data_IF_495372274528
#
_entry.id   IF_495372274528
#
_cell.length_a   1.000
_cell.length_b   1.000
_cell.length_c   1.000
_cell.angle_alpha   90.00
_cell.angle_beta   90.00
_cell.angle_gamma   90.00
#
_symmetry.space_group_name_H-M   'P 1'
#
loop_
_entity.id
_entity.type
_entity.pdbx_description
1 polymer ?
#
# COMPACT_ATOMS: atom_id res chain seq x y z
N UNK A 1 -17.57 2.09 -14.60
CA UNK A 1 -16.98 2.60 -15.29
C UNK A 1 -15.66 3.06 -15.15
N UNK A 2 -15.04 2.24 -15.44
CA UNK A 2 -13.38 2.56 -15.32
C UNK A 2 -13.25 3.81 -16.37
N UNK A 3 -11.99 4.80 -16.23
CA UNK A 3 -11.35 5.76 -17.16
C UNK A 3 -11.12 5.11 -18.70
N UNK A 4 -11.36 5.83 -19.63
CA UNK A 4 -10.77 4.85 -21.22
C UNK A 4 -9.09 4.34 -20.97
N UNK A 5 -8.08 5.80 -20.19
CA UNK A 5 -7.03 5.21 -20.07
C UNK A 5 -6.60 3.36 -19.51
N UNK A 6 -7.55 3.42 -18.54
CA UNK A 6 -7.50 2.26 -18.00
C UNK A 6 -8.08 0.87 -18.67
N UNK A 7 -9.34 1.47 -19.34
CA UNK A 7 -10.22 0.29 -20.26
C UNK A 7 -9.21 -0.19 -21.44
N UNK A 8 -8.15 0.14 -21.72
CA UNK A 8 -7.38 -0.45 -22.99
C UNK A 8 -5.88 -1.54 -21.85
N UNK A 9 -6.01 -1.13 -20.88
CA UNK A 9 -5.48 -2.07 -19.97
C UNK A 9 -6.07 -3.31 -19.73
N UNK A 10 -7.52 -3.03 -19.39
CA UNK A 10 -8.34 -4.09 -19.14
C UNK A 10 -8.71 -5.08 -20.09
N UNK A 11 -8.76 -4.63 -21.26
CA UNK A 11 -8.92 -5.13 -22.91
C UNK A 11 -8.10 -5.97 -22.94
N UNK A 12 -6.55 -6.44 -22.35
CA UNK A 12 -4.98 -6.95 -22.30
C UNK A 12 -5.42 -7.98 -21.24
N UNK A 13 -5.80 -7.92 -19.98
CA UNK A 13 -5.87 -8.62 -19.38
C UNK A 13 -6.96 -10.00 -19.76
N UNK A 14 -6.39 -10.82 -18.97
CA UNK A 14 -7.04 -12.82 -19.10
C UNK A 14 -8.67 -12.32 -18.90
N UNK A 15 -9.47 -12.83 -19.93
CA UNK A 15 -11.36 -13.59 -19.86
C UNK A 15 -11.25 -14.42 -20.26
N UNK A 16 -12.70 -15.22 -20.19
CA UNK A 16 -13.11 -16.37 -20.37
C UNK A 16 -13.27 -16.16 -21.93
N UNK A 17 -13.58 -16.95 -22.80
CA UNK A 17 -13.00 -18.38 -22.59
C UNK A 17 -11.21 -18.93 -22.60
N UNK A 18 -11.04 -17.84 -23.26
CA UNK A 18 -9.33 -18.40 -23.31
C UNK A 18 -8.45 -18.03 -22.02
N UNK A 19 -8.53 -16.98 -21.00
CA UNK A 19 -7.55 -16.90 -19.80
C UNK A 19 -5.86 -16.69 -20.55
N UNK A 20 -6.21 -15.66 -21.74
CA UNK A 20 -4.52 -15.07 -22.05
C UNK A 20 -4.85 -13.80 -21.92
N UNK A 21 -3.47 -13.35 -21.32
CA UNK A 21 -2.84 -12.02 -21.85
C UNK A 21 -2.85 -11.56 -23.24
N UNK A 22 -2.94 -10.24 -23.36
CA UNK A 22 -2.37 -9.89 -24.58
C UNK A 22 -1.19 -9.23 -24.49
N UNK A 23 -0.20 -9.25 -24.32
CA UNK A 23 1.40 -9.22 -24.30
C UNK A 23 1.20 -7.92 -25.23
N UNK A 24 1.38 -8.22 -26.52
CA UNK A 24 1.65 -7.03 -27.78
C UNK A 24 0.57 -6.11 -27.34
N UNK A 25 -0.44 -5.54 -27.25
CA UNK A 25 -1.27 -5.20 -26.70
C UNK A 25 -0.72 -4.53 -25.07
N UNK A 26 -0.60 -4.83 -24.15
CA UNK A 26 0.20 -4.12 -23.54
C UNK A 26 1.36 -3.21 -23.43
N UNK A 27 2.13 -3.64 -24.43
CA UNK A 27 2.88 -3.01 -24.83
C UNK A 27 2.56 -1.13 -25.44
N UNK A 28 1.38 -1.48 -25.88
CA UNK A 28 0.89 -0.08 -26.46
C UNK A 28 -0.62 0.58 -25.53
N UNK A 29 -0.16 0.07 -24.39
CA UNK A 29 -0.96 0.88 -23.22
C UNK A 29 0.09 2.11 -22.48
N UNK A 30 -0.60 2.84 -21.55
CA UNK A 30 0.58 3.47 -20.60
C UNK A 30 1.51 2.48 -19.87
N UNK A 31 1.67 1.28 -19.81
CA UNK A 31 2.07 0.05 -19.32
C UNK A 31 3.47 -0.07 -20.20
N UNK A 32 3.26 0.55 -21.43
CA UNK A 32 4.54 -0.51 -21.70
C UNK A 32 6.06 0.26 -21.90
N UNK A 33 5.99 1.60 -20.98
CA UNK A 33 7.29 1.80 -20.78
C UNK A 33 8.08 0.67 -19.68
N UNK A 34 7.05 0.69 -18.65
CA UNK A 34 7.51 -0.14 -17.44
C UNK A 34 8.33 -1.63 -17.91
N UNK A 35 7.10 -2.09 -18.99
CA UNK A 35 7.36 -3.61 -19.46
C UNK A 35 9.06 -3.28 -20.56
N UNK A 36 9.01 -2.15 -20.93
CA UNK A 36 10.55 -2.46 -21.88
C UNK A 36 11.29 -2.22 -20.62
N UNK A 37 11.28 -1.71 -19.35
CA UNK A 37 12.28 -1.52 -18.78
C UNK A 37 12.80 -2.75 -17.61
N UNK A 38 11.54 -3.49 -17.44
CA UNK A 38 11.91 -4.97 -17.00
C UNK A 38 12.19 -5.99 -18.09
N UNK A 39 12.20 -5.73 -19.48
CA UNK A 39 12.70 -6.67 -20.51
C UNK A 39 14.08 -6.26 -20.58
N UNK A 40 14.74 -5.44 -20.07
CA UNK A 40 16.45 -4.59 -19.96
C UNK A 40 16.70 -5.14 -18.71
N UNK A 41 16.19 -5.40 -17.84
CA UNK A 41 16.58 -5.69 -16.45
C UNK A 41 17.01 -7.58 -16.58
N UNK A 42 18.62 -7.91 -16.24
CA UNK A 42 18.68 -9.37 -16.09
C UNK A 42 18.26 -9.58 -14.72
N UNK A 43 17.88 -11.08 -14.68
CA UNK A 43 17.51 -11.65 -13.69
C UNK A 43 18.81 -12.10 -13.01
N UNK A 44 19.15 -12.96 -12.14
CA UNK A 44 20.68 -13.66 -11.66
C UNK A 44 20.43 -15.82 -12.18
N UNK A 45 21.06 -15.67 -12.70
CA UNK A 45 20.82 -17.32 -13.72
C UNK A 45 20.90 -18.31 -12.78
N UNK A 46 21.09 -18.29 -11.40
CA UNK A 46 20.84 -19.60 -10.51
C UNK A 46 19.54 -19.90 -10.04
N UNK A 47 18.63 -18.52 -9.97
CA UNK A 47 17.61 -18.63 -9.42
C UNK A 47 16.37 -18.36 -10.53
N UNK A 48 16.89 -17.61 -12.09
CA UNK A 48 15.91 -17.31 -12.87
C UNK A 48 16.77 -17.89 -14.06
N UNK A 49 16.45 -18.69 -14.69
CA UNK A 49 17.63 -19.23 -15.77
C UNK A 49 16.66 -18.83 -17.22
N UNK A 50 15.48 -18.27 -16.95
CA UNK A 50 15.00 -17.81 -18.22
C UNK A 50 15.02 -16.10 -18.59
N UNK A 51 16.13 -15.91 -18.00
CA UNK A 51 17.07 -14.55 -18.25
C UNK A 51 16.63 -13.32 -18.03
N UNK A 52 15.66 -12.38 -18.35
CA UNK A 52 15.53 -11.26 -17.88
C UNK A 52 13.68 -11.06 -17.31
N UNK A 53 13.56 -10.23 -16.32
CA UNK A 53 12.75 -9.70 -15.82
C UNK A 53 11.26 -9.95 -16.75
N UNK A 54 11.11 -9.26 -17.30
CA UNK A 54 9.89 -9.59 -18.40
C UNK A 54 9.89 -11.18 -18.98
N UNK A 55 10.35 -11.65 -19.18
CA UNK A 55 10.94 -12.87 -19.56
C UNK A 55 10.01 -14.29 -18.36
N UNK A 56 10.26 -13.89 -16.96
CA UNK A 56 9.86 -14.58 -15.81
C UNK A 56 8.06 -13.80 -15.75
N UNK A 57 8.12 -12.66 -16.28
CA UNK A 57 6.28 -12.02 -15.96
C UNK A 57 5.69 -12.76 -16.55
N UNK A 58 6.14 -13.16 -17.87
CA UNK A 58 5.29 -13.80 -19.14
C UNK A 58 4.80 -15.20 -18.38
N UNK A 59 6.09 -15.84 -17.74
CA UNK A 59 5.67 -17.46 -17.17
C UNK A 59 5.04 -17.16 -15.91
N UNK A 60 5.06 -16.43 -15.36
CA UNK A 60 3.97 -16.23 -14.02
C UNK A 60 2.35 -15.39 -14.29
N UNK A 61 2.33 -14.73 -15.49
CA UNK A 61 0.72 -14.72 -15.73
C UNK A 61 0.43 -16.06 -16.64
N UNK A 62 1.17 -16.31 -17.09
CA UNK A 62 0.43 -18.15 -18.29
C UNK A 62 0.48 -18.99 -16.91
N UNK A 63 1.31 -18.73 -15.82
CA UNK A 63 0.93 -20.24 -15.16
C UNK A 63 -0.64 -19.39 -13.88
N UNK A 64 -0.89 -17.84 -13.12
CA UNK A 64 -1.46 -18.14 -12.60
C UNK A 64 -2.84 -18.29 -13.69
N UNK A 65 -3.27 -17.78 -15.00
CA UNK A 65 -4.18 -17.90 -15.73
C UNK A 65 -4.34 -19.97 -16.06
N UNK A 66 -3.84 -20.41 -15.62
CA UNK A 66 -3.75 -22.05 -15.49
C UNK A 66 -4.38 -22.15 -14.06
N UNK A 67 -4.35 -21.75 -13.24
CA UNK A 67 -4.91 -22.02 -11.86
C UNK A 67 -6.61 -21.76 -11.96
N UNK A 68 -7.42 -23.15 -11.71
CA UNK A 68 -9.07 -22.60 -11.63
C UNK A 68 -9.68 -21.99 -10.93
N UNK A 69 -8.86 -21.91 -9.54
CA UNK A 69 -9.65 -20.94 -8.31
C UNK A 69 -9.04 -19.26 -9.27
N UNK A 70 -8.05 -19.15 -9.41
CA UNK A 70 -7.92 -17.28 -10.50
C UNK A 70 -9.08 -17.98 -11.52
N UNK A 71 -9.66 -18.38 -12.46
CA UNK A 71 -10.51 -18.62 -13.40
C UNK A 71 -12.06 -18.55 -12.87
N UNK A 72 -12.06 -18.70 -11.75
CA UNK A 72 -13.30 -19.04 -11.20
C UNK A 72 -13.57 -17.54 -10.18
N UNK A 73 -12.30 -16.43 -10.00
CA UNK A 73 -12.64 -15.22 -9.07
C UNK A 73 -13.93 -14.19 -10.08
N UNK A 74 -14.28 -13.44 -9.49
CA UNK A 74 -15.23 -12.35 -10.17
C UNK A 74 -14.10 -11.14 -10.91
N UNK A 75 -14.60 -10.89 -11.97
CA UNK A 75 -13.81 -10.37 -13.17
C UNK A 75 -13.46 -9.47 -12.49
N UNK A 76 -13.88 -8.08 -11.51
CA UNK A 76 -12.43 -6.89 -11.23
C UNK A 76 -11.28 -7.68 -10.25
N UNK A 77 -11.93 -8.84 -9.55
CA UNK A 77 -10.70 -9.25 -8.56
C UNK A 77 -9.98 -10.29 -8.80
N UNK A 78 -10.30 -10.87 -10.57
CA UNK A 78 -9.31 -11.69 -11.56
C UNK A 78 -8.77 -10.52 -12.24
N UNK A 79 -9.11 -9.28 -12.36
CA UNK A 79 -8.70 -8.15 -13.06
C UNK A 79 -7.33 -7.83 -12.14
N UNK A 80 -7.55 -7.33 -10.63
CA UNK A 80 -6.67 -7.18 -10.23
C UNK A 80 -5.81 -8.20 -9.93
N UNK A 81 -5.74 -9.05 -9.64
CA UNK A 81 -4.62 -10.21 -9.17
C UNK A 81 -4.09 -10.15 -11.05
N UNK A 82 -4.56 -10.42 -11.61
CA UNK A 82 -4.05 -10.19 -12.88
C UNK A 82 -2.60 -9.20 -13.53
N UNK A 83 -3.19 -8.20 -13.00
CA UNK A 83 -2.67 -6.62 -13.12
C UNK A 83 -1.53 -6.81 -12.36
N UNK A 84 -1.74 -7.46 -10.93
CA UNK A 84 -0.87 -7.39 -9.48
C UNK A 84 0.41 -8.61 -10.21
N UNK A 85 0.21 -9.54 -11.26
CA UNK A 85 0.96 -10.54 -11.19
C UNK A 85 1.67 -10.00 -12.38
N UNK A 86 1.23 -9.08 -13.72
CA UNK A 86 2.02 -8.22 -14.68
C UNK A 86 3.03 -7.45 -14.19
N UNK A 87 2.89 -7.10 -12.94
CA UNK A 87 3.88 -5.72 -12.26
C UNK A 87 4.59 -6.04 -10.87
N UNK A 88 4.18 -7.53 -10.54
CA UNK A 88 4.86 -7.87 -9.09
C UNK A 88 6.30 -7.72 -9.15
N UNK A 89 7.28 -7.51 -10.19
CA UNK A 89 8.48 -7.47 -10.11
C UNK A 89 8.84 -6.08 -11.11
N UNK A 90 7.90 -5.24 -11.06
CA UNK A 90 8.01 -3.86 -11.59
C UNK A 90 8.93 -2.65 -11.34
N UNK A 91 8.96 -3.26 -9.34
CA UNK A 91 10.23 -2.68 -8.79
C UNK A 91 12.16 -3.00 -9.41
N UNK A 92 12.00 -4.64 -10.03
CA UNK A 92 13.53 -4.60 -9.91
C UNK A 92 13.77 -3.64 -10.87
N UNK A 93 14.04 -2.92 -12.07
CA UNK A 93 14.37 -2.22 -13.22
C UNK A 93 14.95 -1.71 -12.18
N UNK A 94 14.25 -0.89 -10.74
CA UNK A 94 14.85 0.31 -9.98
C UNK A 94 15.59 -0.25 -8.93
N UNK A 95 16.44 -1.34 -8.55
CA UNK A 95 16.39 -1.75 -7.03
C UNK A 95 17.51 -2.88 -7.87
N UNK A 96 17.34 -3.46 -8.58
CA UNK A 96 18.54 -4.73 -9.38
C UNK A 96 19.83 -4.02 -9.31
N UNK A 97 21.04 -4.15 -8.72
CA UNK A 97 22.27 -3.96 -8.52
C UNK A 97 22.89 -5.26 -8.71
N UNK A 98 24.73 -5.33 -8.86
CA UNK A 98 25.16 -6.46 -8.00
C UNK A 98 25.76 -6.28 -6.67
N UNK A 99 25.93 -7.25 -6.21
CA UNK A 99 26.71 -7.30 -5.07
C UNK A 99 26.85 -8.69 -4.22
N UNK A 100 28.46 -7.96 -4.30
CA UNK A 100 29.46 -9.76 -3.79
C UNK A 100 29.30 -10.75 -5.36
N UNK A 101 28.82 -10.02 -5.74
CA UNK A 101 28.84 -11.08 -7.68
C UNK A 101 27.50 -11.27 -7.89
N UNK A 102 26.89 -11.09 -7.11
CA UNK A 102 25.38 -11.64 -7.29
C UNK A 102 24.74 -10.71 -7.95
N UNK A 103 23.20 -10.43 -9.16
CA UNK A 103 22.47 -10.01 -9.29
C UNK A 103 21.28 -9.93 -8.21
N UNK A 104 20.99 -8.98 -7.30
CA UNK A 104 20.21 -8.76 -6.51
C UNK A 104 19.25 -7.97 -6.68
N UNK A 105 17.98 -7.44 -6.06
CA UNK A 105 16.42 -6.21 -6.25
C UNK A 105 16.71 -6.00 -4.98
N UNK A 106 17.18 -5.57 -3.98
CA UNK A 106 16.57 -5.45 -2.76
C UNK A 106 15.47 -4.31 -2.84
N UNK A 107 14.29 -4.53 -2.03
CA UNK A 107 13.09 -3.44 -1.75
C UNK A 107 12.44 -3.31 -2.90
N UNK A 108 12.42 -4.24 -4.04
CA UNK A 108 12.13 -4.01 -5.54
C UNK A 108 10.46 -3.99 -5.28
N UNK A 109 9.91 -4.58 -4.36
CA UNK A 109 7.76 -5.02 -3.90
C UNK A 109 8.28 -3.64 -3.64
N UNK A 110 8.49 -2.75 -3.13
CA UNK A 110 8.09 -2.04 -2.51
C UNK A 110 7.80 -0.82 -3.64
N UNK A 111 9.32 -0.45 -3.99
CA UNK A 111 9.55 0.23 -5.32
C UNK A 111 8.49 -0.28 -6.80
N UNK A 112 8.34 -1.79 -6.70
CA UNK A 112 7.54 -1.95 -7.63
C UNK A 112 5.57 -1.05 -7.37
N UNK A 113 5.09 -1.35 -5.99
CA UNK A 113 4.08 -0.98 -5.70
C UNK A 113 3.76 0.57 -5.71
N UNK A 114 4.94 1.29 -5.28
CA UNK A 114 4.90 3.31 -5.50
C UNK A 114 4.58 3.23 -6.88
N UNK A 115 5.31 2.70 -7.71
CA UNK A 115 5.39 3.03 -9.38
C UNK A 115 4.42 2.69 -10.00
N UNK A 116 4.03 1.26 -9.26
CA UNK A 116 2.22 1.16 -10.32
C UNK A 116 1.12 2.08 -9.31
N UNK A 117 1.23 2.54 -8.17
CA UNK A 117 0.19 3.58 -7.53
C UNK A 117 0.52 4.59 -8.73
N UNK A 118 1.48 5.19 -8.19
CA UNK A 118 2.05 6.57 -9.56
C UNK A 118 1.08 6.57 -10.62
N UNK A 119 1.47 5.62 -11.76
CA UNK A 119 0.64 4.98 -12.94
C UNK A 119 -0.71 4.97 -12.65
N UNK A 120 -1.25 3.96 -11.72
CA UNK A 120 -2.57 3.80 -12.05
C UNK A 120 -3.53 5.03 -11.53
N UNK A 121 -2.92 5.74 -10.23
CA UNK A 121 -3.55 6.95 -10.02
C UNK A 121 -3.27 7.99 -11.03
N UNK A 122 -2.11 8.36 -11.32
CA UNK A 122 -1.98 9.25 -12.18
C UNK A 122 -2.52 9.29 -13.68
N UNK A 123 -1.58 8.77 -13.85
CA UNK A 123 -1.52 8.31 -15.55
C UNK A 123 -2.24 7.66 -16.59
N UNK A 124 -3.39 6.65 -15.19
CA UNK A 124 -4.64 5.91 -16.17
C UNK A 124 -6.00 6.45 -14.96
N UNK A 125 -6.01 7.58 -14.37
CA UNK A 125 -7.20 7.99 -13.34
C UNK A 125 -8.19 7.72 -12.54
N UNK A 126 -7.50 6.69 -11.85
CA UNK A 126 -7.60 5.48 -10.99
C UNK A 126 -7.32 6.42 -9.42
N UNK A 127 -8.12 7.66 -9.34
CA UNK A 127 -8.37 8.42 -8.14
C UNK A 127 -9.63 9.12 -7.96
N UNK A 128 -9.73 9.24 -6.56
CA UNK A 128 -11.05 10.47 -6.63
C UNK A 128 -12.35 9.55 -6.82
N UNK A 129 -12.47 8.38 -6.61
CA UNK A 129 -13.60 6.89 -5.87
C UNK A 129 -13.05 6.16 -5.27
N UNK A 130 -13.63 5.86 -4.46
CA UNK A 130 -14.04 4.89 -3.47
C UNK A 130 -13.38 3.24 -4.31
N UNK A 131 -14.08 3.10 -4.89
CA UNK A 131 -14.10 1.69 -6.23
C UNK A 131 -12.88 2.13 -6.71
N UNK A 132 -12.08 3.04 -7.52
CA UNK A 132 -10.62 3.36 -7.68
C UNK A 132 -9.48 3.22 -6.89
N UNK A 133 -9.90 3.96 -6.09
CA UNK A 133 -8.98 3.73 -4.74
C UNK A 133 -8.69 2.53 -3.97
N UNK A 134 -9.67 1.79 -3.75
CA UNK A 134 -9.64 0.07 -3.53
C UNK A 134 -9.21 -0.78 -4.62
N UNK A 135 -9.17 -0.64 -5.89
CA UNK A 135 -8.87 -1.55 -6.54
C UNK A 135 -7.22 -0.99 -6.84
N UNK A 136 -6.92 -0.06 -7.01
CA UNK A 136 -5.45 1.04 -7.09
C UNK A 136 -4.76 0.03 -5.95
N UNK A 137 -5.26 0.45 -4.86
CA UNK A 137 -4.10 -0.29 -3.65
C UNK A 137 -4.22 -1.71 -3.29
N UNK A 138 -5.30 -2.38 -3.66
CA UNK A 138 -5.42 -3.68 -3.65
C UNK A 138 -4.62 -4.32 -4.19
N UNK A 139 -4.42 -4.21 -5.78
CA UNK A 139 -2.86 -4.45 -6.61
C UNK A 139 -1.55 -3.78 -6.07
N UNK A 140 -1.64 -2.39 -5.83
CA UNK A 140 -0.42 -2.45 -4.84
C UNK A 140 0.20 -3.15 -3.59
N UNK A 141 -0.94 -3.96 -2.92
CA UNK A 141 -0.61 -4.38 -1.50
C UNK A 141 -0.37 -5.82 -2.40
N UNK A 142 -0.84 -6.13 -3.22
CA UNK A 142 -0.40 -7.65 -3.61
C UNK A 142 0.83 -7.39 -4.28
N UNK A 143 1.30 -6.39 -5.31
CA UNK A 143 2.94 -6.25 -5.06
C UNK A 143 4.15 -6.08 -4.66
N UNK A 144 3.50 -5.25 -3.39
CA UNK A 144 4.17 -5.35 -2.06
C UNK A 144 4.24 -5.78 -1.52
N UNK A 145 3.59 -7.07 -1.23
CA UNK A 145 3.69 -8.25 -0.24
C UNK A 145 3.48 -9.98 -1.04
N UNK A 146 3.84 -9.43 -2.55
CA UNK A 146 3.77 -11.06 -3.09
C UNK A 146 5.03 -12.05 -2.49
N UNK A 147 6.08 -11.21 -1.87
CA UNK A 147 6.90 -12.39 -1.69
C UNK A 147 6.80 -12.88 -0.24
N UNK A 148 6.27 -12.69 0.34
CA UNK A 148 5.50 -12.53 1.67
C UNK A 148 4.90 -14.25 2.25
N UNK A 149 4.37 -14.92 0.93
CA UNK A 149 3.93 -16.34 1.07
C UNK A 149 4.94 -17.56 1.22
N UNK A 150 6.21 -16.91 0.64
CA UNK A 150 7.68 -17.77 0.22
C UNK A 150 8.16 -17.66 1.30
N UNK A 151 8.31 -16.82 2.39
CA UNK A 151 8.60 -16.48 3.86
C UNK A 151 7.74 -16.04 5.25
N UNK A 152 6.82 -16.65 5.15
CA UNK A 152 5.69 -16.29 5.93
C UNK A 152 6.22 -17.17 7.00
N UNK A 153 6.54 -18.44 6.59
CA UNK A 153 7.27 -19.77 7.53
C UNK A 153 8.68 -19.22 8.57
N UNK A 154 9.25 -18.57 7.93
CA UNK A 154 10.68 -17.74 8.37
C UNK A 154 10.69 -16.82 9.70
N UNK A 155 9.12 -16.44 9.20
CA UNK A 155 8.78 -15.62 10.83
C UNK A 155 9.06 -16.06 12.11
N UNK A 156 9.14 -15.79 13.29
CA UNK A 156 8.98 -16.21 14.52
C UNK A 156 7.04 -16.08 14.84
N UNK A 157 6.47 -15.42 14.73
CA UNK A 157 5.10 -15.86 14.49
C UNK A 157 4.12 -15.25 12.95
N UNK A 158 4.41 -16.95 12.65
CA UNK A 158 3.88 -16.51 11.23
C UNK A 158 2.14 -16.30 11.01
N UNK A 159 1.40 -16.62 12.15
CA UNK A 159 0.19 -16.37 12.10
C UNK A 159 -0.57 -14.67 12.43
N UNK A 160 0.17 -13.84 13.47
CA UNK A 160 0.48 -12.61 14.04
C UNK A 160 1.00 -12.16 12.77
N UNK A 161 1.67 -12.54 11.60
CA UNK A 161 2.19 -12.05 10.51
C UNK A 161 1.12 -12.01 9.70
N UNK A 162 0.58 -13.04 9.33
CA UNK A 162 -0.25 -13.54 7.86
C UNK A 162 -1.77 -12.61 8.79
N UNK A 163 -2.12 -12.20 9.81
CA UNK A 163 -3.07 -11.43 10.32
C UNK A 163 -3.31 -10.38 9.55
N UNK A 164 -1.78 -10.11 10.41
CA UNK A 164 -1.31 -8.09 10.00
C UNK A 164 -1.08 -8.15 8.65
N UNK A 165 -0.58 -8.73 7.21
CA UNK A 165 -0.75 -8.18 6.02
C UNK A 165 -2.18 -8.73 5.84
N UNK A 166 -2.92 -9.22 6.14
CA UNK A 166 -4.06 -9.76 5.73
C UNK A 166 -5.61 -8.45 6.35
N UNK A 167 -5.10 -7.65 7.17
CA UNK A 167 -5.73 -6.67 8.03
C UNK A 167 -5.92 -5.44 6.52
N UNK A 168 -5.04 -5.46 5.53
CA UNK A 168 -5.07 -4.68 4.50
C UNK A 168 -6.72 -4.96 3.89
N UNK A 169 -6.87 -5.69 3.63
CA UNK A 169 -8.28 -6.94 3.40
C UNK A 169 -9.10 -5.59 3.69
N UNK A 170 -9.43 -5.04 4.94
CA UNK A 170 -10.21 -4.33 5.58
C UNK A 170 -10.33 -2.45 4.59
N UNK A 171 -9.17 -2.54 3.89
CA UNK A 171 -8.82 -1.19 3.31
C UNK A 171 -9.32 -1.34 1.66
N UNK A 172 -8.98 -2.57 1.04
CA UNK A 172 -9.42 -2.85 -0.02
C UNK A 172 -9.65 -4.24 -0.31
N UNK A 173 -10.98 -4.46 -0.61
CA UNK A 173 -11.56 -5.64 -1.30
C UNK A 173 -11.32 -6.58 -2.05
N UNK A 174 -10.13 -5.96 -2.87
CA UNK A 174 -9.51 -6.65 -3.77
C UNK A 174 -7.99 -7.08 -2.75
N UNK A 175 -7.62 -7.34 -1.48
CA UNK A 175 -6.57 -7.64 -1.13
C UNK A 175 -6.59 -8.96 -0.46
N UNK A 176 -6.32 -10.05 -0.81
CA UNK A 176 -6.57 -10.66 1.13
C UNK A 176 -5.29 -12.14 0.30
N UNK A 177 -5.10 -12.79 1.77
CA UNK A 177 -4.36 -13.81 1.67
C UNK A 177 -4.30 -14.64 0.39
N UNK A 178 -5.36 -15.18 0.27
CA UNK A 178 -5.95 -15.84 -0.71
C UNK A 178 -5.31 -15.54 -2.42
N UNK A 179 -5.60 -14.29 -2.26
CA UNK A 179 -4.99 -13.72 -3.69
C UNK A 179 -3.39 -13.62 -3.58
N UNK A 180 -2.92 -13.36 -2.27
CA UNK A 180 -1.49 -13.06 -2.47
C UNK A 180 -1.02 -14.54 -2.62
N UNK A 181 -1.73 -15.74 -1.91
CA UNK A 181 -0.98 -17.03 -2.26
C UNK A 181 -1.43 -17.45 -3.72
N UNK A 182 -2.38 -17.03 -4.51
CA UNK A 182 -2.19 -17.64 -5.64
C UNK A 182 -1.04 -16.75 -6.22
N UNK A 183 -0.91 -15.67 -6.21
CA UNK A 183 -0.17 -15.00 -6.94
C UNK A 183 1.79 -15.64 -6.57
N UNK A 184 1.86 -15.74 -5.52
CA UNK A 184 2.49 -16.65 -5.07
C UNK A 184 3.08 -17.95 -5.69
N UNK A 185 2.16 -18.17 -5.63
CA UNK A 185 2.08 -19.87 -6.39
C UNK A 185 2.22 -19.60 -7.89
N UNK A 186 1.58 -18.86 -8.46
CA UNK A 186 2.32 -18.53 -9.67
C UNK A 186 3.06 -17.88 -10.44
N UNK A 187 4.13 -17.17 -9.65
CA UNK A 187 5.23 -16.76 -9.30
C UNK A 187 6.32 -18.44 -9.27
N UNK A 188 6.33 -18.99 -8.41
CA UNK A 188 7.30 -19.99 -7.96
C UNK A 188 6.54 -21.16 -9.24
N UNK A 189 5.75 -21.30 -9.85
CA UNK A 189 5.27 -21.81 -11.02
C UNK A 189 6.08 -21.34 -12.10
N UNK A 190 5.67 -19.84 -12.10
CA UNK A 190 6.07 -19.05 -13.51
C UNK A 190 8.13 -18.95 -13.53
N UNK A 191 8.68 -19.85 -12.90
CA UNK A 191 10.33 -19.81 -12.56
C UNK A 191 10.78 -20.84 -13.39
N UNK A 192 12.42 -20.68 -14.12
CA UNK A 192 13.42 -21.80 -14.40
C UNK A 192 14.59 -21.75 -13.19
N UNK A 193 14.46 -22.72 -12.37
CA UNK A 193 15.33 -23.05 -11.29
C UNK A 193 15.26 -24.29 -10.90
N UNK A 194 16.45 -24.56 -10.57
CA UNK A 194 16.41 -26.19 -9.80
C UNK A 194 16.02 -26.51 -8.81
N UNK A 195 15.46 -25.43 -7.93
CA UNK A 195 14.82 -25.66 -6.81
C UNK A 195 13.17 -25.19 -6.77
N UNK A 196 12.79 -25.41 -8.01
CA UNK A 196 11.20 -25.00 -8.34
C UNK A 196 10.73 -26.06 -7.28
N UNK A 197 10.76 -27.04 -7.58
CA UNK A 197 10.00 -28.33 -6.56
C UNK A 197 9.70 -27.88 -4.96
N UNK A 198 10.89 -27.24 -4.33
CA UNK A 198 10.97 -27.03 -3.29
C UNK A 198 9.90 -25.87 -2.77
N UNK A 199 10.31 -24.92 -3.56
CA UNK A 199 9.68 -23.71 -3.39
C UNK A 199 8.28 -23.77 -3.92
N UNK A 200 7.55 -24.39 -4.59
CA UNK A 200 6.16 -24.70 -4.36
C UNK A 200 5.69 -25.30 -3.73
N UNK A 201 6.20 -26.35 -2.96
CA UNK A 201 6.01 -26.90 -1.52
C UNK A 201 6.17 -25.95 -0.64
N UNK A 202 6.89 -25.17 -0.19
CA UNK A 202 7.14 -24.29 0.50
C UNK A 202 5.44 -23.07 0.54
N UNK A 203 5.62 -22.47 -0.76
CA UNK A 203 4.70 -22.03 -0.90
C UNK A 203 2.97 -22.48 -0.56
N UNK A 204 2.31 -23.85 -0.72
CA UNK A 204 1.60 -24.46 -0.15
C UNK A 204 1.39 -24.67 1.23
N UNK A 205 2.71 -24.80 2.09
CA UNK A 205 2.79 -25.00 3.87
C UNK A 205 2.88 -23.17 4.11
N UNK A 206 3.43 -22.67 3.41
CA UNK A 206 2.75 -21.15 3.60
C UNK A 206 1.40 -20.83 3.21
N UNK A 207 0.51 -21.23 2.60
CA UNK A 207 -0.69 -21.15 2.08
C UNK A 207 -1.62 -21.77 3.47
N UNK A 208 -1.46 -23.18 4.08
CA UNK A 208 -1.67 -23.70 5.04
C UNK A 208 -1.66 -22.80 5.80
N UNK A 209 -0.35 -22.61 6.66
CA UNK A 209 -0.09 -21.38 7.81
C UNK A 209 -1.47 -20.19 7.72
N UNK A 210 -1.28 -19.53 6.54
CA UNK A 210 -2.08 -18.53 6.37
C UNK A 210 -4.04 -18.83 6.68
N UNK A 211 -4.04 -20.20 6.36
CA UNK A 211 -5.48 -21.03 6.35
C UNK A 211 -5.53 -21.06 8.09
N UNK A 212 -4.66 -21.61 8.96
CA UNK A 212 -4.60 -22.01 10.28
C UNK A 212 -4.26 -20.65 10.68
N UNK A 213 -4.10 -19.31 10.50
CA UNK A 213 -3.93 -18.10 10.64
C UNK A 213 -5.43 -17.61 11.29
N UNK A 214 -6.42 -18.01 10.49
CA UNK A 214 -7.81 -17.51 10.40
C UNK A 214 -7.92 -16.12 9.41
N UNK A 215 -7.33 -15.86 8.67
CA UNK A 215 -7.20 -14.82 8.09
C UNK A 215 -6.60 -15.05 6.42
N UNK A 216 -7.17 -15.93 6.52
CA UNK A 216 -6.85 -16.53 4.69
C UNK A 216 -7.73 -15.46 3.53
N UNK A 217 -9.14 -15.61 4.07
CA UNK A 217 -9.95 -15.28 2.65
C UNK A 217 -10.31 -13.80 3.00
N UNK A 218 -10.39 -13.16 4.47
CA UNK A 218 -11.09 -12.12 4.92
C UNK A 218 -9.47 -11.87 6.22
N UNK A 219 -9.91 -9.94 6.93
CA UNK A 219 -9.43 -10.16 7.98
C UNK A 219 -10.16 -11.03 9.34
N UNK A 220 -8.99 -11.68 10.08
CA UNK A 220 -9.14 -12.01 11.42
C UNK A 220 -10.18 -11.36 12.11
N UNK A 221 -10.84 -12.04 12.61
CA UNK A 221 -12.47 -11.00 13.70
C UNK A 221 -12.24 -11.02 15.35
N UNK A 222 -11.00 -9.85 14.95
CA UNK A 222 -10.88 -9.31 16.63
C UNK A 222 -12.01 -9.05 17.21
N UNK A 223 -11.95 -9.60 18.89
CA UNK A 223 -13.34 -9.35 19.11
C UNK A 223 -13.60 -7.27 19.63
N UNK A 224 -12.45 -6.91 19.32
CA UNK A 224 -12.58 -5.54 19.47
C UNK A 224 -11.11 -4.82 18.35
N UNK A 225 -11.77 -3.32 18.57
CA UNK A 225 -10.67 -2.68 17.78
C UNK A 225 -9.44 -2.38 18.55
N UNK A 226 -9.85 -2.58 19.92
CA UNK A 226 -8.45 -1.85 21.02
C UNK A 226 -7.65 -3.51 20.96
N UNK A 227 -7.62 -4.98 21.03
CA UNK A 227 -7.39 -6.12 20.96
C UNK A 227 -6.69 -6.07 19.66
N UNK A 228 -7.68 -5.79 18.28
CA UNK A 228 -6.67 -6.24 16.91
C UNK A 228 -5.54 -5.15 16.89
N UNK A 229 -5.33 -3.90 17.45
CA UNK A 229 -4.61 -3.24 17.54
C UNK A 229 -3.15 -3.55 18.47
N UNK A 230 -3.74 -3.71 19.71
CA UNK A 230 -2.89 -4.26 20.31
C UNK A 230 -2.18 -5.99 20.28
N UNK A 231 -2.54 -6.44 19.11
CA UNK A 231 -1.94 -7.90 18.86
C UNK A 231 -1.08 -7.31 17.94
N UNK A 232 -1.25 -6.78 16.78
CA UNK A 232 -1.10 -6.56 15.39
C UNK A 232 0.24 -5.18 15.80
N UNK A 233 0.41 -4.85 16.71
CA UNK A 233 1.43 -4.07 17.09
C UNK A 233 2.44 -4.56 18.05
N UNK A 234 2.30 -5.77 18.13
CA UNK A 234 3.64 -7.14 18.87
C UNK A 234 3.01 -6.60 20.52
N UNK A 235 2.40 -6.08 20.85
CA UNK A 235 1.73 -6.46 22.16
C UNK A 235 1.54 -7.79 22.75
N UNK A 236 2.34 -8.74 23.83
CA UNK A 236 1.74 -9.67 24.65
C UNK A 236 0.50 -9.60 25.08
N UNK A 237 -0.48 -9.98 23.89
CA UNK A 237 -1.56 -10.42 23.90
C UNK A 237 -2.52 -11.41 23.36
N UNK A 238 -2.97 -12.04 23.51
CA UNK A 238 -4.15 -13.07 23.31
C UNK A 238 -4.79 -12.67 21.87
N UNK A 239 -5.02 -13.43 21.21
CA UNK A 239 -6.22 -12.63 19.66
C UNK A 239 -7.63 -12.10 20.22
N UNK A 240 -8.45 -13.70 20.52
CA UNK A 240 -9.40 -13.25 21.51
C UNK A 240 -9.47 -12.95 22.95
N UNK A 241 -8.44 -12.13 23.44
CA UNK A 241 -8.49 -11.54 24.38
C UNK A 241 -9.73 -10.59 24.26
N UNK A 242 -10.58 -10.15 25.28
CA UNK A 242 -11.26 -8.95 25.42
C UNK A 242 -10.33 -7.65 25.88
N UNK A 243 -9.87 -7.16 25.18
CA UNK A 243 -9.17 -5.91 26.01
C UNK A 243 -10.26 -4.92 26.68
N UNK A 244 -9.87 -3.78 27.76
CA UNK A 244 -10.63 -2.91 27.65
C UNK A 244 -10.17 -1.59 27.05
N UNK A 245 -10.70 -0.85 27.04
CA UNK A 245 -10.51 0.20 26.32
C UNK A 245 -9.87 1.62 27.36
N UNK A 246 -8.56 1.79 27.80
CA UNK A 246 -8.18 2.26 28.65
C UNK A 246 -7.86 3.86 27.80
N UNK A 247 -7.93 4.62 27.29
CA UNK A 247 -7.43 5.63 26.44
C UNK A 247 -8.54 6.83 26.57
N UNK A 248 -8.20 8.03 27.40
CA UNK A 248 -8.65 8.98 27.64
C UNK A 248 -9.25 9.98 26.34
N UNK A 249 -9.06 9.41 25.09
CA UNK A 249 -9.97 10.31 23.88
C UNK A 249 -8.73 10.03 22.66
N UNK A 250 -9.45 10.57 21.53
CA UNK A 250 -9.24 10.30 20.19
C UNK A 250 -8.21 11.27 20.06
N UNK A 251 -7.53 11.33 18.96
CA UNK A 251 -6.43 11.83 18.32
C UNK A 251 -6.36 11.42 16.87
N UNK A 252 -7.18 12.58 15.98
CA UNK A 252 -6.93 12.03 14.47
C UNK A 252 -5.95 13.17 13.99
N UNK A 253 -5.48 11.80 13.07
CA UNK A 253 -3.53 12.19 12.28
C UNK A 253 -4.48 12.05 10.66
N UNK A 254 -3.94 13.22 10.00
CA UNK A 254 -4.05 13.36 8.81
C UNK A 254 -3.54 12.65 8.00
N UNK A 255 -3.39 12.67 6.59
CA UNK A 255 -2.66 11.88 5.68
C UNK A 255 -2.88 11.86 4.16
N UNK A 256 -2.03 12.57 3.25
CA UNK A 256 -2.78 12.96 2.26
C UNK A 256 -1.66 13.83 1.68
N UNK A 257 -1.59 13.79 -0.06
CA UNK A 257 -1.00 14.81 -0.39
C UNK A 257 -1.39 16.42 -0.51
N UNK A 258 -0.55 17.41 -0.82
CA UNK A 258 -1.59 18.36 -0.26
C UNK A 258 -2.34 19.00 -2.06
N UNK A 259 -3.31 19.30 -1.49
CA UNK A 259 -4.45 19.99 -1.95
C UNK A 259 -5.70 18.87 -2.20
N UNK A 260 -5.60 17.63 -1.06
CA UNK A 260 -6.49 16.77 -1.04
C UNK A 260 -7.52 17.53 -0.31
N UNK A 261 -7.92 18.35 -0.31
CA UNK A 261 -8.88 19.39 1.18
C UNK A 261 -8.73 18.87 2.41
N UNK A 262 -7.86 18.64 2.91
CA UNK A 262 -7.27 18.56 4.19
C UNK A 262 -8.19 19.72 5.05
N UNK A 263 -8.43 20.94 4.40
CA UNK A 263 -8.29 21.74 5.96
C UNK A 263 -9.87 22.30 5.58
N UNK A 264 -10.67 22.00 4.22
CA UNK A 264 -12.13 21.76 4.13
C UNK A 264 -12.74 20.23 4.66
N UNK A 265 -12.49 19.52 5.18
CA UNK A 265 -13.03 18.32 5.68
C UNK A 265 -12.50 18.51 7.20
N UNK A 266 -11.68 19.12 7.29
CA UNK A 266 -11.68 19.63 9.04
C UNK A 266 -12.60 20.08 9.37
N UNK A 267 -12.52 21.68 8.60
CA UNK A 267 -14.07 22.39 8.93
C UNK A 267 -15.11 22.30 9.04
N UNK A 268 -15.37 21.00 8.06
CA UNK A 268 -16.91 20.20 7.90
C UNK A 268 -16.92 19.38 8.71
N UNK A 269 -16.41 18.46 9.17
CA UNK A 269 -16.10 17.71 10.09
C UNK A 269 -15.79 17.60 11.42
N UNK A 270 -14.73 18.57 11.87
CA UNK A 270 -14.19 18.50 13.00
C UNK A 270 -14.42 19.90 13.15
N UNK A 271 -15.55 20.73 13.21
CA UNK A 271 -15.41 22.44 13.03
C UNK A 271 -14.90 22.71 15.02
N UNK A 272 -15.07 21.98 15.89
CA UNK A 272 -14.66 22.48 17.50
C UNK A 272 -13.31 22.06 17.79
N UNK A 273 -12.85 21.15 16.61
CA UNK A 273 -11.41 20.35 17.64
C UNK A 273 -10.16 21.15 17.10
N UNK A 274 -9.30 21.33 18.43
CA UNK A 274 -8.13 22.21 17.88
C UNK A 274 -6.60 21.10 16.88
N UNK A 275 -6.49 22.34 15.95
CA UNK A 275 -5.96 21.87 15.14
C UNK A 275 -4.42 22.23 15.02
N UNK A 276 -3.60 20.96 15.08
CA UNK A 276 -1.90 21.26 15.28
C UNK A 276 -1.40 21.04 13.52
N UNK A 277 -1.53 22.07 12.93
CA UNK A 277 -1.36 22.02 11.70
C UNK A 277 0.16 22.33 11.21
N UNK A 278 1.37 21.95 10.62
CA UNK A 278 2.67 21.76 10.35
C UNK A 278 2.58 22.90 9.65
N UNK A 279 1.64 23.21 8.49
CA UNK A 279 1.36 24.38 7.39
C UNK A 279 1.38 25.74 7.98
N UNK A 280 0.37 25.92 8.61
CA UNK A 280 0.15 26.88 9.83
C UNK A 280 1.22 27.08 10.58
N UNK A 281 1.81 26.05 11.22
CA UNK A 281 3.09 26.72 11.93
C UNK A 281 3.94 26.84 11.13
N UNK A 282 4.53 26.56 9.95
CA UNK A 282 5.82 26.68 8.88
C UNK A 282 5.51 28.85 8.80
N UNK A 283 3.98 29.10 8.38
CA UNK A 283 3.74 29.61 8.03
C UNK A 283 3.67 31.34 9.05
N UNK A 284 3.00 30.25 10.34
CA UNK A 284 3.25 31.22 11.69
C UNK A 284 5.05 31.60 11.97
N UNK A 285 5.95 31.31 11.87
CA UNK A 285 7.34 31.07 12.22
C UNK A 285 8.15 31.65 10.40
N UNK A 286 7.74 31.92 9.39
CA UNK A 286 8.15 32.72 8.28
C UNK A 286 8.65 31.25 7.34
N UNK A 287 9.24 29.91 8.19
CA UNK A 287 10.36 29.21 7.45
C UNK A 287 9.58 28.85 6.10
N UNK A 288 10.75 29.21 4.84
CA UNK A 288 10.78 28.49 3.39
C UNK A 288 10.28 26.64 3.41
N UNK A 289 9.67 26.85 2.31
CA UNK A 289 9.77 25.37 1.77
C UNK A 289 10.70 24.26 1.55
N UNK A 290 12.11 24.67 2.30
CA UNK A 290 13.38 24.03 1.74
C UNK A 290 14.40 24.53 2.77
N UNK A 291 13.95 25.53 4.10
CA UNK A 291 14.84 25.78 5.09
C UNK A 291 14.43 24.62 6.51
N UNK A 292 15.40 24.40 7.13
CA UNK A 292 15.28 23.96 8.54
C UNK A 292 14.10 22.92 8.84
N UNK A 293 13.36 22.08 8.48
CA UNK A 293 12.08 21.85 9.10
C UNK A 293 11.53 21.20 10.13
N UNK A 294 13.28 21.24 11.36
CA UNK A 294 13.05 20.62 12.52
C UNK A 294 12.10 21.37 13.54
N UNK A 295 12.31 22.54 13.01
CA UNK A 295 11.97 23.34 14.20
C UNK A 295 10.40 23.72 14.34
N UNK A 296 9.98 23.64 12.90
CA UNK A 296 8.58 23.73 12.90
C UNK A 296 8.05 22.11 13.31
N UNK A 297 8.58 21.33 13.16
CA UNK A 297 8.39 19.98 14.05
C UNK A 297 8.27 20.19 15.73
N UNK A 298 9.17 20.60 16.21
CA UNK A 298 9.43 20.58 17.09
C UNK A 298 8.38 21.68 17.74
N UNK A 299 8.18 22.70 17.27
CA UNK A 299 6.93 23.55 17.39
C UNK A 299 5.36 23.02 17.28
N UNK A 300 5.31 21.92 16.21
CA UNK A 300 4.15 21.29 16.80
C UNK A 300 4.27 19.87 17.36
N UNK A 301 5.20 19.37 18.03
CA UNK A 301 5.43 18.53 18.60
C UNK A 301 5.12 19.29 20.37
N UNK A 302 5.62 20.02 20.46
CA UNK A 302 5.36 21.04 21.72
C UNK A 302 3.93 21.68 21.92
N UNK A 303 3.13 22.21 20.91
CA UNK A 303 1.58 22.36 20.82
C UNK A 303 0.70 20.93 21.06
N UNK A 304 1.48 19.98 19.97
CA UNK A 304 0.52 18.27 20.40
C UNK A 304 0.50 17.98 22.16
N UNK A 305 1.84 18.46 22.78
CA UNK A 305 2.68 17.56 23.73
C UNK A 305 1.35 18.40 24.98
N UNK A 306 1.14 20.05 24.55
CA UNK A 306 0.31 20.30 25.78
C UNK A 306 -1.28 19.85 26.04
N UNK A 307 -1.80 19.75 24.67
CA UNK A 307 -3.01 19.49 24.48
C UNK A 307 -3.36 17.74 25.04
N UNK A 308 -2.14 17.02 24.53
CA UNK A 308 -1.81 15.59 25.32
C UNK A 308 -1.76 15.39 26.60
N UNK A 309 -1.60 16.41 26.99
CA UNK A 309 -1.49 16.85 28.91
C UNK A 309 -2.40 17.06 29.26
N UNK A 310 -3.51 17.79 28.39
CA UNK A 310 -4.57 18.55 29.11
C UNK A 310 -5.65 17.36 28.73
N UNK A 311 -5.34 15.74 27.79
CA UNK A 311 -6.33 14.87 28.06
C UNK A 311 -7.45 15.96 26.71
N UNK A 312 -6.80 16.27 25.62
CA UNK A 312 -7.89 16.99 24.45
C UNK A 312 -8.07 16.50 23.68
N UNK A 313 -9.10 15.75 23.03
CA UNK A 313 -8.90 15.49 21.92
C UNK A 313 -8.63 16.48 20.57
N UNK A 314 -7.62 16.45 19.34
CA UNK A 314 -7.02 17.09 18.93
C UNK A 314 -7.25 16.71 17.16
N UNK A 315 -6.87 17.42 16.33
CA UNK A 315 -6.39 16.99 15.06
C UNK A 315 -4.94 17.22 14.76
N UNK A 316 -3.83 16.37 14.24
CA UNK A 316 -2.73 16.44 13.65
C UNK A 316 -2.55 17.07 11.87
N UNK A 317 -2.71 18.08 11.68
CA UNK A 317 -2.53 17.96 10.17
C UNK A 317 -1.43 18.32 9.82
N UNK A 318 -1.15 17.47 9.09
CA UNK A 318 0.03 16.93 7.81
C UNK A 318 0.07 16.15 7.09
N UNK A 319 0.92 16.10 5.91
CA UNK A 319 1.22 15.23 4.68
C UNK A 319 0.86 14.23 5.13
N UNK A 320 1.79 13.60 6.30
CA UNK A 320 1.66 12.33 6.71
C UNK A 320 2.20 11.15 5.16
N UNK A 321 2.88 10.76 4.64
CA UNK A 321 3.32 10.19 3.28
C UNK A 321 3.96 9.29 3.36
N UNK A 322 5.08 9.04 4.61
CA UNK A 322 5.09 7.43 4.87
C UNK A 322 5.00 7.28 6.17
N UNK A 323 5.43 5.38 6.47
CA UNK A 323 5.08 4.99 7.75
C UNK A 323 5.77 5.57 8.76
N UNK A 324 6.81 5.50 8.36
CA UNK A 324 8.10 6.29 9.84
C UNK A 324 8.16 7.38 10.47
N UNK A 325 7.13 8.56 9.32
CA UNK A 325 6.79 9.70 9.81
C UNK A 325 5.53 9.72 10.77
N UNK A 326 4.64 8.50 10.12
CA UNK A 326 3.09 8.97 10.77
C UNK A 326 3.38 7.86 12.45
N UNK A 327 3.92 6.77 12.12
CA UNK A 327 4.43 5.91 13.39
C UNK A 327 5.43 6.95 14.77
N UNK A 328 6.01 7.45 14.22
CA UNK A 328 6.59 9.01 15.63
C UNK A 328 5.08 9.62 16.13
N UNK A 329 4.39 9.95 15.04
CA UNK A 329 3.06 10.44 15.88
C UNK A 329 2.39 10.12 16.99
N UNK A 330 1.78 8.78 16.17
CA UNK A 330 1.13 7.48 16.61
C UNK A 330 2.12 7.29 18.01
N UNK A 331 2.81 7.08 18.16
CA UNK A 331 4.09 6.55 19.14
C UNK A 331 3.71 7.78 20.26
N UNK A 332 3.83 8.84 19.94
CA UNK A 332 4.01 10.02 20.67
C UNK A 332 2.49 10.41 21.44
N UNK A 333 1.56 10.37 20.37
CA UNK A 333 0.02 10.50 21.03
C UNK A 333 -0.04 8.85 22.26
N UNK A 334 0.03 7.77 21.66
CA UNK A 334 -0.39 6.56 22.44
C UNK A 334 0.36 6.81 23.71
N UNK A 335 1.46 7.15 23.96
CA UNK A 335 2.81 7.41 24.89
C UNK A 335 1.70 7.94 26.05
N UNK A 336 1.00 9.05 25.69
CA UNK A 336 0.15 10.09 26.69
C UNK A 336 -1.25 9.11 27.19
N UNK A 337 -1.97 8.41 26.40
CA UNK A 337 -2.98 7.45 26.70
C UNK A 337 -4.32 7.95 25.72
N UNK A 338 -3.76 8.34 24.73
CA UNK A 338 -4.67 8.57 23.39
C UNK A 338 -4.66 7.55 22.54
N UNK A 339 -6.16 7.53 22.22
CA UNK A 339 -6.36 6.59 21.32
C UNK A 339 -5.98 7.42 19.86
N UNK A 340 -5.62 6.46 18.75
CA UNK A 340 -5.01 7.24 17.51
C UNK A 340 -5.85 6.39 16.33
N UNK A 341 -7.07 7.73 15.30
CA UNK A 341 -7.11 7.32 13.98
C UNK A 341 -6.57 8.33 12.89
N UNK A 342 -6.19 7.28 11.85
CA UNK A 342 -5.74 7.87 10.88
C UNK A 342 -6.42 8.18 9.15
N UNK A 343 -6.48 9.30 8.95
CA UNK A 343 -7.45 9.37 7.98
C UNK A 343 -6.57 10.34 6.88
N UNK A 344 -6.60 8.98 5.74
CA UNK A 344 -5.92 9.00 4.87
C UNK A 344 -7.12 10.15 3.67
N UNK A 345 -6.75 11.13 3.19
CA UNK A 345 -7.60 11.98 2.04
C UNK A 345 -7.34 11.84 0.88
N UNK A 346 -8.17 11.59 -0.13
CA UNK A 346 -7.74 11.53 -1.42
C UNK A 346 -8.94 12.44 -2.04
N UNK A 347 -8.28 12.85 -3.34
CA UNK A 347 -9.74 13.45 -4.43
C UNK A 347 -8.43 13.02 -5.90
N UNK A 348 -9.42 13.25 -6.75
CA UNK A 348 -8.66 13.25 -7.97
C UNK A 348 -7.42 13.52 -8.48
N UNK A 349 -6.83 13.47 -9.38
CA UNK A 349 -5.15 13.93 -9.53
C UNK A 349 -5.88 15.43 -10.48
N UNK A 350 -6.58 15.41 -11.36
CA UNK A 350 -6.75 16.64 -11.94
C UNK A 350 -7.63 17.76 -11.01
N UNK A 351 -8.13 17.20 -10.30
CA UNK A 351 -8.90 18.07 -9.01
C UNK A 351 -8.16 18.41 -8.03
N UNK A 352 -6.89 17.59 -7.70
CA UNK A 352 -6.12 17.95 -7.26
C UNK A 352 -4.41 19.29 -7.75
N UNK A 353 -4.66 18.74 -8.61
CA UNK A 353 -3.65 19.71 -9.81
C UNK A 353 -4.44 21.14 -9.59
N UNK A 354 -5.78 20.85 -9.95
CA UNK A 354 -6.41 22.50 -9.54
C UNK A 354 -6.61 23.43 -8.49
N UNK A 355 -6.85 22.45 -7.62
CA UNK A 355 -6.80 22.94 -6.27
C UNK A 355 -5.67 23.70 -5.84
N UNK A 356 -4.67 22.84 -5.81
CA UNK A 356 -3.04 23.30 -5.72
C UNK A 356 -2.70 24.67 -6.27
N UNK A 357 -3.56 24.49 -7.90
CA UNK A 357 -3.68 26.25 -8.46
C UNK A 357 -3.77 27.21 -8.22
N UNK A 358 -4.93 27.22 -7.41
CA UNK A 358 -5.86 28.11 -6.78
C UNK A 358 -5.19 28.24 -5.10
N UNK A 359 -4.30 27.67 -4.88
CA UNK A 359 -3.65 28.03 -3.34
C UNK A 359 -3.00 29.47 -3.32
N UNK A 360 -2.71 30.27 -2.29
CA UNK A 360 -1.95 31.15 -2.19
C UNK A 360 -0.47 31.02 -2.39
N UNK A 361 -0.14 29.43 -2.17
CA UNK A 361 1.74 28.98 -2.32
C UNK A 361 1.13 27.91 -3.02
N UNK A 362 1.72 27.97 -4.28
CA UNK A 362 1.65 26.45 -5.07
C UNK A 362 2.90 25.44 -4.64
N UNK A 363 2.47 24.84 -4.71
CA UNK A 363 3.61 23.05 -4.56
C UNK A 363 3.53 22.92 -5.72
N UNK A 364 3.53 22.64 -6.93
CA UNK A 364 4.13 22.70 -8.84
C UNK A 364 3.20 20.98 -8.65
N UNK A 365 3.04 20.59 -9.75
CA UNK A 365 2.35 19.27 -10.30
C UNK A 365 3.61 18.35 -10.15
N UNK A 366 5.22 18.85 -10.19
CA UNK A 366 6.26 18.15 -10.35
C UNK A 366 6.76 17.37 -8.94
N UNK A 367 6.39 18.29 -8.04
CA UNK A 367 6.50 18.19 -6.80
C UNK A 367 5.63 17.82 -5.73
N UNK A 368 4.00 17.22 -6.27
CA UNK A 368 2.65 16.37 -6.26
C UNK A 368 3.63 15.24 -6.67
N UNK A 369 3.74 15.14 -7.66
CA UNK A 369 4.04 13.52 -8.59
C UNK A 369 5.12 13.00 -7.75
N UNK A 370 6.30 14.12 -7.43
CA UNK A 370 7.31 13.41 -6.67
C UNK A 370 7.40 12.89 -5.44
N UNK A 371 5.91 13.50 -4.59
CA UNK A 371 5.32 13.16 -3.56
C UNK A 371 4.50 11.58 -3.53
N UNK A 372 3.58 11.77 -4.35
CA UNK A 372 3.14 10.70 -5.05
C UNK A 372 4.02 9.24 -5.17
N UNK A 373 4.98 9.48 -5.66
CA UNK A 373 6.11 8.36 -5.86
C UNK A 373 6.72 8.16 -4.41
N UNK A 374 7.05 8.14 -3.89
CA UNK A 374 7.14 8.23 -2.58
C UNK A 374 5.97 7.97 -1.92
N UNK A 375 5.16 8.01 -1.89
CA UNK A 375 3.74 7.68 -1.15
C UNK A 375 3.29 6.40 -0.77
N UNK A 376 3.45 6.14 0.40
CA UNK A 376 2.74 4.71 1.03
C UNK A 376 1.61 4.82 1.70
N UNK A 377 0.12 4.63 1.23
CA UNK A 377 -0.95 5.03 1.95
C UNK A 377 -0.52 4.15 3.19
N UNK A 378 -1.72 4.56 4.55
CA UNK A 378 -1.75 4.14 5.73
C UNK A 378 -2.57 2.62 6.01
N UNK A 379 -1.71 1.86 6.22
CA UNK A 379 -2.38 0.20 6.31
C UNK A 379 -2.79 0.13 7.78
N UNK A 380 -3.82 -0.83 7.31
CA UNK A 380 -5.10 -0.90 8.17
C UNK A 380 -4.35 -1.19 10.22
N UNK A 381 -3.09 -1.83 10.04
CA UNK A 381 -2.90 -1.34 11.16
C UNK A 381 -1.82 -0.81 11.70
N UNK A 382 -1.87 0.20 11.08
CA UNK A 382 -1.23 1.23 11.58
C UNK A 382 -1.62 2.23 12.60
N UNK A 383 -2.42 2.20 13.45
CA UNK A 383 -3.19 2.59 14.17
C UNK A 383 -4.51 1.82 14.27
N UNK A 384 -5.41 2.32 15.50
CA UNK A 384 -6.46 1.66 16.04
C UNK A 384 -7.89 2.00 15.32
N UNK A 385 -7.38 2.71 14.36
CA UNK A 385 -8.65 2.77 13.03
C UNK A 385 -7.62 3.30 12.50
N UNK A 386 -8.08 3.28 10.71
CA UNK A 386 -7.63 3.69 10.02
C UNK A 386 -8.64 3.85 8.90
N UNK A 387 -9.04 4.86 8.00
CA UNK A 387 -10.09 4.67 7.44
C UNK A 387 -9.38 5.60 5.77
N UNK A 388 -10.11 5.53 4.99
CA UNK A 388 -9.27 5.87 3.54
C UNK A 388 -10.70 6.54 3.15
N UNK A 389 -10.84 7.92 2.88
CA UNK A 389 -11.96 9.15 2.42
C UNK A 389 -11.48 9.88 1.03
N UNK A 390 -12.40 9.78 0.45
CA UNK A 390 -12.69 10.78 -0.99
C UNK A 390 -13.14 12.14 -0.74
N UNK A 391 -12.22 12.91 -1.14
CA UNK A 391 -12.92 14.90 -0.79
C UNK A 391 -12.58 15.28 -2.58
#
# INVERSE_FOLDING_TARGET
MYPKKFECVLKCLPKPPEFAFDFDGLFKTPLGSILKDMQKTPQNPAWHAEGDVWAHTKMVCRALCEISEFQTLPIDERNALALAALLHDAGKPLATREENGELVSPGHALKGANLTRALLWRDLGLSGKKEYQSFREGVCFLIRYHTQPAHILENADPARKARKIAENGSLSKYFSLKNLCLLAQADEVGRISPEKAERIQNVELAKAACIESGAYESPYPFPSPVTKYAYLSGKNVWEDQNLFDDTWGEVILLSGLPGTGKDTYIKKHFPNLPVVSLDDIRREMGVKPGENQGVVVQAAHEKAKELLRKKQPFIWNATSLIPALRKTQVSLFENYGASVKILFLETEWAENLKRDAERKHTVSEKVIADMLSRFIPPEAFEAREVEWVIT
#
